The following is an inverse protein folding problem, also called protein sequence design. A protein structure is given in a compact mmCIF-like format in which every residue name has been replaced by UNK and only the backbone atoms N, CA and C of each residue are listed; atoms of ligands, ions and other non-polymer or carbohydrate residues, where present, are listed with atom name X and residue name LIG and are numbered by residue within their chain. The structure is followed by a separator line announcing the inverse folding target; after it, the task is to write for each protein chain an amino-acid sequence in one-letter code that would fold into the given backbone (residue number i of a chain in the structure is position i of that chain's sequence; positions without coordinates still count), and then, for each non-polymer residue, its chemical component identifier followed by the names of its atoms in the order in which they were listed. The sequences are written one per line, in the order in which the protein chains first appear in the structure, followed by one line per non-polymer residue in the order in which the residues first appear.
data_IF_243020929008
#
_entry.id   IF_243020929008
#
_cell.length_a   1.000
_cell.length_b   1.000
_cell.length_c   1.000
_cell.angle_alpha   90.00
_cell.angle_beta   90.00
_cell.angle_gamma   90.00
#
_symmetry.space_group_name_H-M   'P 1'
#
loop_
_entity.id
_entity.type
_entity.pdbx_description
1 polymer ?
#
# COMPACT_ATOMS: atom_id res chain seq x y z
N UNK A 1 38.73 -43.08 -0.77
CA UNK A 1 37.52 -42.28 -0.30
C UNK A 1 37.32 -40.95 0.03
N UNK A 2 38.54 -40.57 0.84
CA UNK A 2 38.70 -39.33 0.95
C UNK A 2 38.79 -38.39 -0.52
N UNK A 3 39.95 -38.97 -1.64
CA UNK A 3 39.90 -38.31 -2.61
C UNK A 3 38.67 -38.17 -3.25
N UNK A 4 37.69 -39.30 -3.24
CA UNK A 4 36.36 -39.35 -4.08
C UNK A 4 35.17 -38.16 -3.43
N UNK A 5 35.55 -37.75 -1.95
CA UNK A 5 34.72 -37.10 -0.88
C UNK A 5 35.12 -35.45 -1.23
N UNK A 6 36.05 -35.42 -1.33
CA UNK A 6 37.01 -33.96 -2.14
C UNK A 6 36.68 -33.46 -3.16
N UNK A 7 36.16 -34.17 -4.01
CA UNK A 7 36.34 -33.89 -5.39
C UNK A 7 34.41 -33.81 -5.82
N UNK A 8 33.99 -34.11 -4.73
CA UNK A 8 32.47 -33.59 -4.29
C UNK A 8 32.01 -32.62 -3.52
N UNK A 9 33.32 -32.29 -2.65
CA UNK A 9 32.76 -30.84 -1.84
C UNK A 9 33.26 -29.57 -2.54
N UNK A 10 34.28 -30.07 -3.20
CA UNK A 10 34.84 -28.78 -4.17
C UNK A 10 33.88 -27.77 -4.90
N UNK A 11 33.17 -28.68 -6.20
CA UNK A 11 32.20 -28.36 -6.97
C UNK A 11 30.93 -27.67 -5.99
N UNK A 12 30.23 -28.50 -4.56
CA UNK A 12 29.48 -27.35 -3.85
C UNK A 12 29.96 -26.39 -3.11
N UNK A 13 31.07 -26.10 -3.02
CA UNK A 13 31.83 -24.95 -2.24
C UNK A 13 31.92 -24.16 -3.63
N UNK A 14 32.53 -23.74 -5.05
CA UNK A 14 32.08 -22.79 -5.92
C UNK A 14 30.86 -22.95 -6.39
N UNK A 15 29.89 -23.49 -6.27
CA UNK A 15 28.06 -23.16 -6.36
C UNK A 15 28.20 -22.46 -4.90
N UNK A 16 28.53 -22.46 -4.00
CA UNK A 16 28.03 -21.70 -2.78
C UNK A 16 28.53 -20.48 -2.82
N UNK A 17 29.93 -20.27 -3.00
CA UNK A 17 30.97 -18.78 -3.76
C UNK A 17 30.07 -18.64 -4.86
N UNK A 18 29.61 -19.20 -5.67
CA UNK A 18 28.71 -18.56 -6.88
C UNK A 18 27.31 -17.54 -6.82
N UNK A 19 27.02 -18.05 -5.04
CA UNK A 19 25.53 -17.54 -4.99
C UNK A 19 25.78 -16.89 -4.07
N UNK A 20 27.07 -16.54 -3.05
CA UNK A 20 27.22 -15.86 -2.74
C UNK A 20 28.18 -14.30 -3.34
N UNK A 21 28.61 -14.80 -4.39
CA UNK A 21 28.80 -13.39 -5.54
C UNK A 21 27.35 -12.99 -5.92
N UNK A 22 26.71 -13.90 -6.37
CA UNK A 22 25.46 -13.15 -6.70
C UNK A 22 24.60 -12.41 -6.33
N UNK A 23 24.81 -13.05 -4.94
CA UNK A 23 24.18 -12.19 -3.61
C UNK A 23 24.91 -10.50 -3.73
N UNK A 24 26.24 -10.96 -3.39
CA UNK A 24 27.01 -9.91 -2.85
C UNK A 24 26.64 -8.64 -4.83
N UNK A 25 26.53 -9.10 -5.57
CA UNK A 25 25.84 -8.55 -6.75
C UNK A 25 25.35 -7.91 -6.86
N UNK A 26 23.76 -7.99 -6.26
CA UNK A 26 22.64 -7.38 -5.91
C UNK A 26 22.81 -5.86 -5.48
N UNK A 27 22.57 -5.42 -6.44
CA UNK A 27 22.44 -3.36 -5.70
C UNK A 27 20.93 -3.55 -5.31
N UNK A 28 21.35 -3.22 -3.77
CA UNK A 28 20.28 -2.89 -2.55
C UNK A 28 19.46 -1.52 -3.50
N UNK A 29 20.50 -0.45 -3.59
CA UNK A 29 19.77 0.38 -4.16
C UNK A 29 18.85 0.32 -5.65
N UNK A 30 19.17 -0.39 -6.58
CA UNK A 30 18.17 -0.34 -7.53
C UNK A 30 16.89 -0.85 -7.27
N UNK A 31 17.12 -2.31 -6.08
CA UNK A 31 15.83 -2.77 -5.99
C UNK A 31 15.16 -2.04 -4.91
N UNK A 32 15.71 -0.99 -4.07
CA UNK A 32 14.67 0.26 -3.64
C UNK A 32 14.32 1.15 -4.41
N UNK A 33 15.03 1.15 -5.87
CA UNK A 33 14.57 2.45 -6.25
C UNK A 33 13.25 1.80 -7.24
N UNK A 34 13.32 0.52 -7.52
CA UNK A 34 11.74 -0.12 -8.38
C UNK A 34 10.96 -0.08 -7.43
N UNK A 35 11.19 -0.34 -5.95
CA UNK A 35 10.01 -0.22 -5.13
C UNK A 35 9.51 1.37 -4.84
N UNK A 36 10.56 2.47 -4.78
CA UNK A 36 9.98 3.75 -4.88
C UNK A 36 9.16 3.70 -6.15
N UNK A 37 9.38 3.60 -7.37
CA UNK A 37 8.78 3.85 -8.48
C UNK A 37 7.52 3.52 -8.51
N UNK A 38 6.90 1.96 -7.60
CA UNK A 38 5.42 1.40 -7.20
C UNK A 38 5.00 2.87 -6.74
N UNK A 39 5.40 3.13 -5.37
CA UNK A 39 4.89 4.19 -4.48
C UNK A 39 4.37 5.69 -5.64
N UNK A 40 5.85 6.10 -5.94
CA UNK A 40 5.46 7.51 -6.56
C UNK A 40 4.51 7.04 -7.61
N UNK A 41 4.09 6.25 -8.49
CA UNK A 41 3.36 6.13 -9.04
C UNK A 41 1.66 5.93 -8.53
N UNK A 42 1.54 5.15 -7.76
CA UNK A 42 0.61 5.26 -6.61
C UNK A 42 0.13 6.61 -6.62
N UNK A 43 0.84 7.44 -5.72
CA UNK A 43 1.24 8.55 -5.76
C UNK A 43 0.42 9.47 -6.77
N UNK A 44 1.12 9.67 -7.44
CA UNK A 44 0.76 10.39 -8.75
C UNK A 44 -0.48 9.40 -9.38
N UNK A 45 -1.34 8.66 -9.40
CA UNK A 45 -2.40 8.42 -9.64
C UNK A 45 -3.61 8.70 -8.52
N UNK A 46 -3.12 8.59 -7.12
CA UNK A 46 -3.95 9.06 -6.40
C UNK A 46 -4.12 10.56 -6.47
N UNK A 47 -2.98 11.07 -6.94
CA UNK A 47 -3.69 12.59 -7.08
C UNK A 47 -4.52 13.12 -8.33
N UNK A 48 -3.96 12.47 -9.34
CA UNK A 48 -5.03 12.73 -10.43
C UNK A 48 -6.35 12.39 -10.04
N UNK A 49 -6.20 11.05 -9.68
CA UNK A 49 -7.87 10.87 -8.71
C UNK A 49 -9.05 11.73 -7.88
N UNK A 50 -7.71 12.32 -7.05
CA UNK A 50 -8.08 13.82 -6.45
C UNK A 50 -8.87 14.65 -7.13
N UNK A 51 -7.76 15.28 -8.00
CA UNK A 51 -8.16 16.36 -9.03
C UNK A 51 -9.25 16.21 -9.71
N UNK A 52 -9.75 14.86 -10.47
CA UNK A 52 -10.46 14.69 -11.12
C UNK A 52 -11.70 14.73 -10.47
N UNK A 53 -11.73 14.38 -9.22
CA UNK A 53 -12.89 14.47 -8.42
C UNK A 53 -13.05 16.17 -8.26
N UNK A 54 -12.30 16.88 -8.05
CA UNK A 54 -12.33 18.08 -7.45
C UNK A 54 -12.74 18.67 -8.41
N UNK A 55 -12.41 19.01 -9.87
CA UNK A 55 -13.20 19.20 -11.37
C UNK A 55 -14.71 18.97 -11.42
N UNK A 56 -14.98 17.61 -11.34
CA UNK A 56 -16.41 17.05 -11.43
C UNK A 56 -17.22 18.28 -10.69
N UNK A 57 -16.95 18.15 -8.90
CA UNK A 57 -17.83 18.66 -8.20
C UNK A 57 -17.51 20.04 -8.56
N UNK A 58 -16.38 21.15 -9.09
CA UNK A 58 -16.38 22.09 -9.74
C UNK A 58 -17.87 22.23 -10.57
N UNK A 59 -17.83 21.29 -11.45
CA UNK A 59 -18.53 21.46 -12.71
C UNK A 59 -20.10 21.05 -12.28
N UNK A 60 -20.07 20.14 -10.93
CA UNK A 60 -21.61 20.50 -10.63
C UNK A 60 -22.02 21.58 -9.94
N UNK A 61 -21.40 22.24 -9.30
CA UNK A 61 -21.05 23.46 -8.43
C UNK A 61 -21.60 24.79 -9.95
N UNK A 62 -21.23 24.55 -10.27
CA UNK A 62 -21.17 25.20 -11.80
C UNK A 62 -22.51 25.40 -12.22
N UNK A 63 -23.24 24.13 -12.88
CA UNK A 63 -24.42 23.83 -13.44
C UNK A 63 -25.44 24.03 -12.48
N UNK A 64 -24.89 23.90 -11.02
CA UNK A 64 -26.22 24.25 -9.85
C UNK A 64 -26.34 25.40 -10.31
N UNK A 65 -25.35 26.31 -10.03
CA UNK A 65 -25.68 28.09 -10.14
C UNK A 65 -26.50 28.42 -11.10
N UNK A 66 -26.06 27.48 -12.72
CA UNK A 66 -26.34 28.47 -13.60
C UNK A 66 -27.96 28.08 -13.97
N UNK A 67 -28.43 26.30 -13.44
CA UNK A 67 -29.98 26.09 -13.09
C UNK A 67 -30.44 27.00 -12.12
N UNK A 68 -29.64 27.30 -11.15
CA UNK A 68 -30.68 27.74 -10.44
C UNK A 68 -31.03 29.31 -10.74
N UNK A 69 -30.24 30.34 -11.24
CA UNK A 69 -30.62 31.32 -11.71
C UNK A 69 -30.97 31.69 -13.04
N UNK A 70 -30.93 30.73 -13.94
CA UNK A 70 -32.27 30.10 -15.15
C UNK A 70 -33.33 30.21 -14.06
N UNK A 71 -33.73 29.44 -13.29
CA UNK A 71 -34.99 29.08 -12.93
C UNK A 71 -35.28 30.64 -12.57
N UNK A 72 -34.83 31.31 -11.66
CA UNK A 72 -35.05 32.88 -11.29
C UNK A 72 -35.44 33.83 -12.43
N UNK A 73 -34.89 33.80 -13.06
CA UNK A 73 -34.73 34.67 -14.74
C UNK A 73 -35.97 34.08 -15.22
N UNK A 74 -36.60 33.02 -15.47
CA UNK A 74 -37.74 32.46 -16.39
C UNK A 74 -39.31 33.08 -14.99
N UNK A 75 -38.81 32.55 -13.67
CA UNK A 75 -40.11 33.20 -13.18
C UNK A 75 -40.05 34.90 -13.23
N UNK A 76 -39.21 35.51 -13.22
CA UNK A 76 -39.07 37.13 -13.56
C UNK A 76 -39.37 37.35 -14.72
N UNK A 77 -39.05 36.37 -16.20
CA UNK A 77 -39.29 36.39 -17.48
C UNK A 77 -41.50 36.18 -17.70
N UNK A 78 -42.08 35.18 -16.64
CA UNK A 78 -43.02 34.92 -16.98
C UNK A 78 -44.24 36.18 -15.84
N UNK A 79 -43.20 37.04 -14.81
CA UNK A 79 -44.15 37.68 -14.17
C UNK A 79 -44.25 39.17 -15.43
N UNK A 80 -43.27 39.48 -16.19
CA UNK A 80 -42.93 40.36 -17.08
C UNK A 80 -43.94 39.94 -18.41
N UNK A 81 -44.15 38.81 -18.67
CA UNK A 81 -45.17 38.50 -19.76
C UNK A 81 -47.09 38.70 -19.03
N UNK A 82 -46.92 38.07 -17.82
CA UNK A 82 -48.28 38.47 -17.53
C UNK A 82 -48.93 40.20 -17.00
N UNK A 83 -47.84 40.68 -16.58
CA UNK A 83 -47.79 42.43 -16.19
C UNK A 83 -48.56 43.19 -17.48
N UNK A 84 -47.42 42.44 -18.77
CA UNK A 84 -48.03 43.32 -20.18
C UNK A 84 -49.22 42.37 -20.42
N UNK A 85 -49.65 41.80 -20.02
CA UNK A 85 -51.41 40.73 -20.29
C UNK A 85 -52.19 41.61 -20.18
N UNK A 86 -51.95 41.96 -18.56
CA UNK A 86 -53.09 42.70 -17.73
C UNK A 86 -52.72 44.30 -18.26
N UNK A 87 -51.87 44.99 -18.71
CA UNK A 87 -51.60 46.19 -18.90
C UNK A 87 -52.64 46.33 -20.54
N UNK A 88 -52.66 45.36 -21.53
CA UNK A 88 -52.76 45.43 -22.94
C UNK A 88 -54.52 45.06 -22.63
N UNK A 89 -55.02 44.12 -22.01
CA UNK A 89 -56.39 43.46 -21.61
C UNK A 89 -57.01 45.13 -21.02
N UNK A 90 -56.19 46.06 -19.97
CA UNK A 90 -57.17 47.21 -19.13
C UNK A 90 -57.75 46.46 -18.53
N UNK A 91 -57.83 45.22 -17.89
CA UNK A 91 -58.88 44.38 -16.70
C UNK A 91 -58.33 43.88 -15.64
N UNK A 92 -57.51 44.53 -15.06
CA UNK A 92 -56.55 44.13 -13.95
C UNK A 92 -57.53 44.33 -13.23
N UNK A 93 -57.52 43.35 -12.04
CA UNK A 93 -58.07 42.89 -10.89
C UNK A 93 -57.03 43.56 -9.70
N UNK A 94 -58.16 43.99 -8.43
CA UNK A 94 -56.91 44.18 -7.12
C UNK A 94 -56.57 42.89 -6.89
N UNK A 95 -56.67 42.10 -7.66
CA UNK A 95 -55.91 40.07 -7.02
C UNK A 95 -55.38 40.11 -7.46
N UNK A 96 -55.29 40.62 -9.19
CA UNK A 96 -53.91 40.15 -10.18
C UNK A 96 -53.12 40.94 -9.45
N UNK A 97 -53.60 42.23 -9.45
CA UNK A 97 -52.40 43.10 -8.60
C UNK A 97 -51.77 42.82 -7.32
N UNK A 98 -51.84 42.65 -6.07
CA UNK A 98 -52.05 41.59 -5.11
C UNK A 98 -51.25 40.38 -5.35
N UNK A 99 -51.22 39.61 -6.20
CA UNK A 99 -50.88 38.54 -6.87
C UNK A 99 -49.48 38.92 -7.29
N UNK A 100 -49.27 39.47 -8.00
CA UNK A 100 -48.18 39.98 -8.77
C UNK A 100 -47.06 40.55 -7.21
N UNK A 101 -47.55 41.42 -6.67
CA UNK A 101 -46.47 42.20 -5.37
C UNK A 101 -45.86 41.13 -4.56
N UNK A 102 -47.15 39.76 -4.56
CA UNK A 102 -46.52 38.76 -3.65
C UNK A 102 -45.40 38.29 -4.19
N UNK A 103 -45.79 37.75 -5.47
CA UNK A 103 -44.25 37.30 -6.31
C UNK A 103 -42.95 37.97 -6.64
N UNK A 104 -43.51 39.38 -6.86
CA UNK A 104 -42.17 39.99 -6.75
C UNK A 104 -41.48 40.03 -5.44
N UNK A 105 -42.61 39.94 -4.44
CA UNK A 105 -41.21 40.40 -3.30
C UNK A 105 -41.25 38.63 -3.03
N UNK A 106 -41.02 37.73 -3.39
CA UNK A 106 -40.72 36.28 -3.06
C UNK A 106 -39.90 36.56 -4.03
N UNK A 107 -39.81 36.51 -5.44
CA UNK A 107 -38.24 36.51 -6.21
C UNK A 107 -37.72 37.10 -5.47
N UNK A 108 -37.79 38.40 -5.40
CA UNK A 108 -36.18 39.94 -4.56
C UNK A 108 -36.30 38.70 -3.33
N UNK A 109 -36.55 37.99 -2.30
CA UNK A 109 -36.43 37.34 -0.92
C UNK A 109 -35.45 36.07 -1.61
N UNK A 110 -35.71 35.49 -2.68
CA UNK A 110 -35.40 34.20 -3.03
C UNK A 110 -33.66 34.36 -3.47
N UNK A 111 -34.08 35.86 -4.36
CA UNK A 111 -32.92 36.71 -4.95
C UNK A 111 -31.47 37.21 -3.91
N UNK A 112 -31.85 37.40 -2.70
CA UNK A 112 -31.47 38.51 -2.05
C UNK A 112 -31.10 37.17 -1.07
N UNK A 113 -31.78 35.96 -0.54
CA UNK A 113 -30.93 35.02 -0.03
C UNK A 113 -30.11 34.13 -0.35
N UNK A 114 -29.87 34.15 -1.84
CA UNK A 114 -28.93 33.53 -2.92
C UNK A 114 -27.66 34.22 -2.91
N UNK A 115 -27.62 35.31 -2.52
CA UNK A 115 -26.62 35.95 -3.29
C UNK A 115 -25.93 36.67 -1.73
N UNK A 116 -26.56 36.22 -0.57
CA UNK A 116 -26.08 36.09 0.88
C UNK A 116 -25.34 34.75 1.06
N UNK A 117 -26.34 33.60 0.87
CA UNK A 117 -25.47 31.77 0.70
C UNK A 117 -25.10 31.86 -0.05
N UNK A 118 -25.22 32.02 -1.26
CA UNK A 118 -24.48 31.17 -2.72
C UNK A 118 -25.45 29.54 -2.40
N UNK A 119 -24.87 28.88 -2.40
CA UNK A 119 -24.95 27.03 -2.94
C UNK A 119 -23.82 26.67 -1.65
N UNK A 120 -24.90 26.33 -1.11
CA UNK A 120 -24.24 25.72 0.46
C UNK A 120 -23.01 24.34 -0.14
N UNK A 121 -22.05 24.00 0.11
CA UNK A 121 -21.03 23.01 -0.01
C UNK A 121 -20.25 22.40 1.76
N UNK A 122 -20.63 21.68 1.64
CA UNK A 122 -20.20 21.10 2.73
C UNK A 122 -19.02 19.91 2.05
N UNK A 123 -17.92 19.99 2.97
CA UNK A 123 -16.56 19.15 2.66
C UNK A 123 -16.36 18.57 3.72
N UNK A 124 -16.17 16.91 3.73
CA UNK A 124 -15.90 16.65 4.54
C UNK A 124 -14.14 15.80 4.48
N UNK A 125 -13.28 15.67 5.32
CA UNK A 125 -11.90 15.61 5.03
C UNK A 125 -11.60 14.05 4.56
N UNK A 126 -10.37 13.91 3.82
CA UNK A 126 -10.23 12.48 2.93
C UNK A 126 -9.41 11.80 4.54
N UNK A 127 -9.69 10.56 4.11
CA UNK A 127 -9.18 9.42 5.62
C UNK A 127 -8.32 9.01 4.51
N UNK A 128 -7.32 8.49 5.46
CA UNK A 128 -5.98 7.71 4.15
C UNK A 128 -5.89 6.39 5.03
N UNK A 129 -6.04 5.34 4.67
CA UNK A 129 -6.24 4.23 6.05
C UNK A 129 -4.87 3.72 5.62
N UNK A 130 -4.31 3.54 7.09
CA UNK A 130 -2.53 3.12 7.34
C UNK A 130 -2.59 1.34 6.21
N UNK A 131 -3.63 0.45 6.04
CA UNK A 131 -3.69 -0.66 4.92
C UNK A 131 -3.24 -0.25 4.20
N UNK A 132 -3.31 1.21 3.29
CA UNK A 132 -3.22 0.71 1.92
C UNK A 132 -2.32 0.26 1.36
N UNK A 133 -0.85 0.44 2.31
CA UNK A 133 0.41 0.14 1.31
C UNK A 133 1.05 -0.57 2.28
N UNK A 134 1.26 -2.26 1.79
CA UNK A 134 2.05 -3.30 2.80
C UNK A 134 3.31 -3.20 1.78
N UNK A 135 4.44 -3.17 3.47
CA UNK A 135 6.35 -3.09 2.70
C UNK A 135 6.25 -4.81 3.36
N UNK A 136 6.22 -5.46 2.86
CA UNK A 136 6.39 -6.92 3.55
C UNK A 136 7.64 -7.38 2.87
N UNK A 137 8.62 -8.53 3.28
CA UNK A 137 9.27 -9.74 2.41
C UNK A 137 9.01 -10.42 2.16
N UNK A 138 9.09 -10.68 0.73
CA UNK A 138 9.14 -11.85 -0.29
C UNK A 138 8.86 -12.90 1.12
N UNK A 139 7.49 -13.82 0.87
CA UNK A 139 7.64 -15.25 1.83
C UNK A 139 8.54 -15.88 1.07
N UNK A 140 9.54 -15.86 2.14
CA UNK A 140 11.24 -16.53 1.81
C UNK A 140 10.49 -17.92 2.75
N UNK A 141 10.93 -19.08 1.95
CA UNK A 141 10.96 -20.21 2.93
C UNK A 141 12.39 -20.00 3.69
N UNK A 142 11.98 -19.77 4.74
CA UNK A 142 13.55 -19.54 5.75
C UNK A 142 14.47 -20.88 5.48
N UNK A 143 15.72 -20.44 5.20
CA UNK A 143 16.74 -21.93 4.83
C UNK A 143 16.48 -22.20 6.11
N UNK A 144 16.06 -23.11 6.55
CA UNK A 144 16.56 -24.23 7.80
C UNK A 144 17.82 -24.93 7.60
N UNK A 145 19.03 -24.22 8.20
CA UNK A 145 20.21 -25.34 7.88
C UNK A 145 20.37 -26.29 9.58
N UNK A 146 19.00 -26.24 10.08
CA UNK A 146 19.09 -27.18 11.54
C UNK A 146 19.05 -28.90 11.36
N UNK A 147 18.94 -28.93 9.99
CA UNK A 147 18.73 -30.01 9.60
C UNK A 147 20.23 -30.83 8.70
N UNK A 148 20.96 -29.96 8.62
CA UNK A 148 22.66 -30.57 8.19
C UNK A 148 23.57 -31.33 9.45
N UNK A 149 24.03 -32.02 8.76
CA UNK A 149 24.62 -32.93 10.17
C UNK A 149 25.97 -32.20 10.54
N UNK A 150 26.17 -32.16 11.58
CA UNK A 150 27.41 -31.62 12.35
C UNK A 150 28.65 -32.32 11.87
N UNK A 151 29.79 -31.65 11.08
CA UNK A 151 30.96 -31.86 10.61
C UNK A 151 31.38 -32.67 11.63
N UNK A 152 31.14 -32.59 12.75
CA UNK A 152 31.66 -33.36 13.85
C UNK A 152 31.00 -34.02 14.46
N UNK A 153 31.02 -35.93 14.74
CA UNK A 153 29.81 -36.77 15.40
C UNK A 153 30.29 -36.71 17.35
N UNK A 154 29.73 -36.12 18.11
CA UNK A 154 30.28 -36.04 19.57
C UNK A 154 29.56 -37.57 19.71
N UNK A 155 30.16 -38.10 20.07
CA UNK A 155 29.44 -39.65 20.75
C UNK A 155 29.49 -39.22 22.62
N UNK A 156 28.36 -39.31 22.83
CA UNK A 156 28.16 -39.35 23.84
C UNK A 156 28.84 -40.70 25.41
N UNK A 157 29.41 -40.16 25.87
CA UNK A 157 30.82 -41.11 26.92
C UNK A 157 29.46 -41.61 28.16
N UNK A 158 28.66 -41.64 27.89
CA UNK A 158 27.55 -42.29 29.20
C UNK A 158 27.88 -43.61 29.61
N UNK A 159 28.26 -43.99 30.24
CA UNK A 159 28.94 -45.31 31.15
C UNK A 159 28.66 -46.29 29.91
N UNK A 160 30.13 -46.57 30.13
CA UNK A 160 31.07 -48.02 30.40
C UNK A 160 32.39 -47.67 30.17
N UNK A 161 33.00 -48.21 31.18
CA UNK A 161 34.55 -47.98 31.07
C UNK A 161 35.23 -48.93 29.57
N UNK A 162 35.15 -47.82 28.72
CA UNK A 162 36.05 -47.74 27.69
C UNK A 162 37.51 -48.42 27.13
N UNK A 163 37.78 -49.25 27.38
CA UNK A 163 39.32 -49.62 27.43
C UNK A 163 40.51 -48.77 26.62
N UNK A 164 40.88 -47.92 27.21
CA UNK A 164 41.98 -46.62 26.05
C UNK A 164 42.86 -47.70 25.52
N UNK A 165 42.50 -48.45 24.54
CA UNK A 165 43.41 -49.49 24.22
C UNK A 165 45.48 -48.59 24.04
N UNK A 166 45.31 -47.59 23.95
CA UNK A 166 46.64 -46.55 23.35
C UNK A 166 45.97 -45.28 23.21
N UNK A 167 46.99 -44.37 23.47
CA UNK A 167 46.86 -42.76 23.28
C UNK A 167 48.30 -42.49 22.83
N UNK A 168 48.24 -41.36 22.36
CA UNK A 168 49.03 -40.12 22.04
C UNK A 168 49.09 -39.18 22.30
N UNK A 169 49.60 -37.86 21.75
CA UNK A 169 49.49 -36.66 22.00
C UNK A 169 48.38 -35.65 21.53
N UNK A 170 48.19 -36.58 20.15
CA UNK A 170 47.15 -36.21 19.13
C UNK A 170 45.92 -36.90 19.28
N UNK A 171 46.09 -38.08 19.42
CA UNK A 171 45.14 -39.03 18.88
C UNK A 171 44.79 -40.62 20.18
N UNK A 172 43.36 -40.36 20.06
CA UNK A 172 43.23 -41.66 21.24
C UNK A 172 42.76 -42.89 20.55
N UNK A 173 42.86 -44.08 21.16
CA UNK A 173 41.97 -45.06 20.34
C UNK A 173 41.73 -45.96 21.64
N UNK A 174 40.00 -46.07 21.28
CA UNK A 174 39.31 -46.86 21.84
C UNK A 174 38.40 -47.58 21.17
N UNK A 175 38.18 -49.08 21.88
CA UNK A 175 37.72 -50.03 21.93
C UNK A 175 36.13 -49.91 22.08
N UNK A 176 35.77 -49.58 20.73
CA UNK A 176 33.91 -49.37 21.13
C UNK A 176 33.46 -50.67 19.88
N UNK A 177 33.06 -51.79 20.92
CA UNK A 177 32.92 -52.95 20.35
C UNK A 177 31.26 -52.43 19.59
N UNK A 178 31.25 -52.92 18.22
CA UNK A 178 32.13 -53.95 17.57
C UNK A 178 33.38 -53.20 16.46
N UNK A 179 33.16 -51.77 16.85
CA UNK A 179 34.04 -50.61 16.09
C UNK A 179 35.12 -50.41 16.93
N UNK A 180 36.36 -50.29 15.83
CA UNK A 180 37.78 -49.68 16.92
C UNK A 180 37.42 -48.09 16.40
N UNK A 181 37.53 -47.48 17.50
CA UNK A 181 37.38 -45.78 16.90
C UNK A 181 38.79 -45.04 17.17
N UNK A 182 39.04 -43.91 16.48
CA UNK A 182 40.31 -42.90 16.37
C UNK A 182 39.82 -41.94 16.60
N UNK A 183 39.89 -41.29 18.04
CA UNK A 183 39.70 -40.36 18.30
C UNK A 183 40.85 -39.06 18.13
N UNK A 184 40.71 -38.05 17.38
CA UNK A 184 41.84 -36.58 17.46
C UNK A 184 41.30 -35.81 18.34
N UNK A 185 42.27 -35.37 19.07
CA UNK A 185 42.38 -34.56 20.46
C UNK A 185 42.15 -32.97 19.89
N UNK A 186 42.32 -32.59 18.42
CA UNK A 186 42.48 -31.02 18.26
C UNK A 186 41.03 -30.43 18.15
N UNK A 187 40.09 -30.91 17.96
CA UNK A 187 38.58 -30.83 18.24
C UNK A 187 38.64 -30.40 19.66
N UNK A 188 39.30 -28.83 19.94
CA UNK A 188 38.67 -28.79 21.26
C UNK A 188 37.32 -28.04 21.00
N UNK A 189 35.99 -28.24 21.50
CA UNK A 189 34.98 -27.14 21.58
C UNK A 189 35.37 -25.54 21.95
#
# INVERSE_FOLDING_TARGET
HNNLIHSQLNPLDDEINTLHNQMSALNVDEVIDKCRQKLDKWRHDCHTIIDRFYEEKCQELQQRCIEQIGQKRKKIHQLKLKTNELIQEQEATHDDIFSLIATINDIKRDVNQFEENGILVDVHPLIINQNLIYIEESPSNELDISNLSSPYRSIDCFNNEWPVLTSNNQFLLVDLYPNLCLFNKELTL
#
